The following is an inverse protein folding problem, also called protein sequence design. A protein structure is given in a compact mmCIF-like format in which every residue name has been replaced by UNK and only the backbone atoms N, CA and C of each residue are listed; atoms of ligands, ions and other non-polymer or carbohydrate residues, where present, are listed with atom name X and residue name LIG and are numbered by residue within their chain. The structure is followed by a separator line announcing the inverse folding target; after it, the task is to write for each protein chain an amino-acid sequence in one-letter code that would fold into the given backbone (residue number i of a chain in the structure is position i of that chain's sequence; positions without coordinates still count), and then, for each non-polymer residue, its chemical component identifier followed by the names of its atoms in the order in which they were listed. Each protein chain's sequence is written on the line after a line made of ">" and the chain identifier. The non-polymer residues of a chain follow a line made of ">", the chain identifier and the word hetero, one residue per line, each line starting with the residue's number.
data_IF_501070653022
#
_entry.id   IF_501070653022
#
_cell.length_a   1.000
_cell.length_b   1.000
_cell.length_c   1.000
_cell.angle_alpha   90.00
_cell.angle_beta   90.00
_cell.angle_gamma   90.00
#
_symmetry.space_group_name_H-M   'P 1'
#
loop_
_entity.id
_entity.type
_entity.pdbx_description
1 polymer ?
#
# COMPACT_ATOMS: atom_id res chain seq x y z
N UNK A 1 25.13 -61.77 66.89
CA UNK A 1 23.97 -62.87 67.39
C UNK A 1 22.94 -62.12 67.92
N UNK A 2 21.78 -61.98 67.54
CA UNK A 2 20.62 -62.02 67.62
C UNK A 2 19.72 -61.86 66.22
N UNK A 3 19.10 -62.88 65.90
CA UNK A 3 17.81 -63.40 66.37
C UNK A 3 16.78 -62.04 65.99
N UNK A 4 15.72 -62.65 65.00
CA UNK A 4 14.25 -61.89 65.24
C UNK A 4 13.25 -62.05 64.21
N UNK A 5 12.54 -62.69 64.01
CA UNK A 5 11.21 -63.53 63.03
C UNK A 5 10.41 -61.84 63.40
N UNK A 6 9.75 -61.38 62.21
CA UNK A 6 8.34 -61.47 62.48
C UNK A 6 7.29 -60.85 60.82
N UNK A 7 6.46 -61.95 60.18
CA UNK A 7 6.07 -61.26 59.18
C UNK A 7 4.60 -61.29 59.40
N UNK A 8 4.06 -60.15 58.81
CA UNK A 8 2.72 -59.71 58.47
C UNK A 8 2.15 -58.84 57.69
N UNK A 9 1.66 -59.53 56.60
CA UNK A 9 1.34 -58.76 55.57
C UNK A 9 -0.30 -57.76 55.76
N UNK A 10 -0.35 -57.08 55.40
CA UNK A 10 -1.88 -55.90 55.57
C UNK A 10 -1.69 -55.20 54.36
N UNK A 11 -2.82 -55.95 53.85
CA UNK A 11 -3.61 -55.53 52.65
C UNK A 11 -4.02 -54.13 52.69
N UNK A 12 -3.50 -52.74 52.25
CA UNK A 12 -4.41 -51.77 52.44
C UNK A 12 -4.38 -51.23 50.98
N UNK A 13 -5.90 -51.32 50.51
CA UNK A 13 -6.89 -51.24 49.42
C UNK A 13 -6.66 -49.81 49.24
N UNK A 14 -6.28 -49.37 47.74
CA UNK A 14 -5.97 -48.02 46.98
C UNK A 14 -7.83 -47.80 46.68
N UNK A 15 -8.18 -46.78 47.46
CA UNK A 15 -8.95 -46.17 47.10
C UNK A 15 -8.08 -45.10 46.20
N UNK A 16 -8.86 -45.97 44.65
CA UNK A 16 -8.89 -44.52 43.58
C UNK A 16 -9.76 -43.10 44.01
N UNK A 17 -9.43 -42.16 44.17
CA UNK A 17 -10.21 -41.00 44.43
C UNK A 17 -10.21 -40.30 42.59
N UNK A 18 -11.16 -41.12 41.68
CA UNK A 18 -11.47 -40.13 41.06
C UNK A 18 -12.05 -38.94 41.17
N UNK A 19 -11.08 -37.73 41.30
CA UNK A 19 -11.02 -36.37 41.04
C UNK A 19 -12.22 -35.85 39.87
N UNK A 20 -13.69 -36.19 39.52
CA UNK A 20 -13.92 -35.64 38.29
C UNK A 20 -13.84 -34.15 38.44
N UNK A 21 -12.75 -33.59 37.88
CA UNK A 21 -12.72 -32.31 37.22
C UNK A 21 -14.19 -32.18 36.04
N UNK A 22 -14.93 -31.36 36.75
CA UNK A 22 -15.98 -31.05 35.66
C UNK A 22 -15.18 -30.01 34.20
N UNK A 23 -14.57 -30.29 33.82
CA UNK A 23 -14.09 -29.31 32.79
C UNK A 23 -15.16 -28.56 32.37
N UNK A 24 -15.07 -27.09 32.43
CA UNK A 24 -15.41 -26.05 31.80
C UNK A 24 -15.36 -26.20 30.21
N UNK A 25 -16.38 -26.46 29.86
CA UNK A 25 -15.32 -26.49 28.17
C UNK A 25 -14.99 -24.87 28.24
N UNK A 26 -13.81 -24.86 27.68
CA UNK A 26 -13.21 -23.68 27.10
C UNK A 26 -14.06 -23.30 25.85
N UNK A 27 -14.48 -22.22 26.01
CA UNK A 27 -15.73 -21.43 25.08
C UNK A 27 -14.17 -20.64 24.77
N UNK A 28 -13.96 -21.65 22.95
CA UNK A 28 -12.80 -21.12 22.21
C UNK A 28 -13.76 -19.43 21.68
N UNK A 29 -13.05 -18.35 22.23
CA UNK A 29 -13.16 -17.07 21.94
C UNK A 29 -12.75 -17.35 20.60
N UNK A 30 -13.90 -17.54 19.35
CA UNK A 30 -14.04 -17.03 18.46
C UNK A 30 -13.48 -15.28 18.07
N UNK A 31 -12.42 -15.13 17.89
CA UNK A 31 -12.05 -13.93 17.85
C UNK A 31 -12.53 -13.17 16.54
N UNK A 32 -12.81 -12.19 16.83
CA UNK A 32 -13.46 -11.45 15.96
C UNK A 32 -12.86 -11.93 13.91
N UNK A 33 -14.05 -12.28 13.08
CA UNK A 33 -13.67 -12.41 11.98
C UNK A 33 -12.33 -11.36 11.52
N UNK A 34 -10.81 -11.97 10.53
CA UNK A 34 -10.43 -11.03 9.94
C UNK A 34 -10.97 -10.31 9.00
N UNK A 35 -10.78 -9.10 8.85
CA UNK A 35 -11.68 -8.54 7.64
C UNK A 35 -10.60 -7.64 6.59
N UNK A 36 -10.96 -8.30 5.42
CA UNK A 36 -9.80 -7.08 4.36
C UNK A 36 -10.17 -6.14 4.61
N UNK A 37 -8.83 -4.58 3.71
CA UNK A 37 -9.49 -3.86 3.71
C UNK A 37 -8.57 -3.59 2.53
N UNK A 38 -9.05 -2.96 1.01
CA UNK A 38 -8.46 -2.72 0.05
C UNK A 38 -8.64 -0.98 -0.66
N UNK A 39 -7.24 -0.75 -0.55
CA UNK A 39 -6.95 0.99 -0.40
C UNK A 39 -7.84 0.83 -2.51
N UNK A 40 -7.58 2.12 -2.70
CA UNK A 40 -7.46 2.05 -3.92
C UNK A 40 -5.92 1.56 -4.98
N UNK A 41 -6.63 1.46 -6.21
CA UNK A 41 -5.31 1.68 -7.25
C UNK A 41 -5.12 2.71 -7.98
N UNK A 42 -3.86 2.87 -8.58
CA UNK A 42 -3.48 4.58 -8.73
C UNK A 42 -2.86 4.44 -9.93
N UNK A 43 -3.14 5.17 -11.21
CA UNK A 43 -2.63 5.13 -12.29
C UNK A 43 -1.62 6.24 -12.41
N UNK A 44 -0.23 5.90 -12.93
CA UNK A 44 0.78 6.58 -13.13
C UNK A 44 1.17 7.12 -14.25
N UNK A 45 1.06 8.16 -15.03
CA UNK A 45 0.82 9.01 -16.14
C UNK A 45 2.65 8.54 -16.77
N UNK A 46 2.13 8.48 -18.63
CA UNK A 46 3.02 7.62 -19.45
C UNK A 46 3.69 8.72 -19.84
N UNK A 47 5.30 8.61 -19.95
CA UNK A 47 5.91 9.49 -20.62
C UNK A 47 5.64 9.51 -22.26
N UNK A 48 5.72 10.78 -23.03
CA UNK A 48 5.38 10.68 -24.42
C UNK A 48 5.47 9.84 -25.26
N UNK A 49 4.58 8.92 -25.76
CA UNK A 49 4.97 8.11 -26.30
C UNK A 49 5.55 6.34 -25.73
N UNK A 50 5.53 6.49 -24.70
CA UNK A 50 6.14 5.37 -23.72
C UNK A 50 4.61 4.97 -22.91
N UNK A 51 5.12 3.99 -21.97
CA UNK A 51 4.00 3.18 -21.44
C UNK A 51 3.79 3.63 -19.82
N UNK A 52 2.99 4.20 -19.40
CA UNK A 52 3.04 4.13 -17.56
C UNK A 52 2.72 3.28 -16.77
N UNK A 53 2.25 3.17 -15.87
CA UNK A 53 1.56 2.47 -14.97
C UNK A 53 0.59 2.01 -14.01
N UNK A 54 0.04 0.99 -13.51
CA UNK A 54 -0.82 1.02 -12.38
C UNK A 54 -0.47 0.31 -11.20
N UNK A 55 -0.36 1.33 -10.00
CA UNK A 55 -0.15 0.48 -8.66
C UNK A 55 -1.14 -0.25 -8.48
N UNK A 56 -0.74 -1.95 -7.68
CA UNK A 56 -1.23 -2.29 -7.05
C UNK A 56 -2.33 -1.66 -5.76
N UNK A 57 -3.07 -2.22 -5.46
CA UNK A 57 -3.69 -1.77 -4.62
C UNK A 57 -3.23 -2.20 -3.30
N UNK A 58 -3.25 -1.52 -2.07
CA UNK A 58 -2.76 -2.10 -0.66
C UNK A 58 -3.84 -2.80 -0.01
N UNK A 59 -3.26 -4.06 0.77
CA UNK A 59 -4.42 -4.63 1.10
C UNK A 59 -3.87 -5.21 2.33
N UNK A 60 -4.85 -5.02 3.53
CA UNK A 60 -4.44 -4.94 4.83
C UNK A 60 -5.49 -6.53 5.62
N UNK A 61 -5.28 -6.88 6.81
CA UNK A 61 -6.36 -7.25 7.39
C UNK A 61 -6.71 -6.62 8.69
N UNK A 62 -7.99 -6.59 9.61
CA UNK A 62 -8.14 -6.16 10.38
C UNK A 62 -7.58 -6.29 11.34
N UNK A 63 -6.69 -7.58 11.75
CA UNK A 63 -5.94 -8.42 12.81
C UNK A 63 -4.15 -8.59 11.78
N UNK A 64 -3.42 -7.57 12.63
CA UNK A 64 -1.89 -7.66 11.86
C UNK A 64 -1.17 -8.76 11.56
N UNK A 65 -1.83 -10.20 12.42
CA UNK A 65 -1.05 -11.61 12.15
C UNK A 65 -1.99 -11.84 11.09
N UNK A 66 -2.68 -11.81 10.27
CA UNK A 66 -3.06 -12.97 9.40
C UNK A 66 -2.74 -11.71 7.93
N UNK A 67 -2.32 -12.68 7.36
CA UNK A 67 -1.21 -12.24 5.94
C UNK A 67 -2.67 -12.72 4.94
N UNK A 68 -2.82 -11.62 4.26
CA UNK A 68 -4.10 -11.61 3.36
C UNK A 68 -3.20 -11.99 2.24
N UNK A 69 -4.18 -12.85 1.27
CA UNK A 69 -4.20 -13.34 -0.28
C UNK A 69 -5.15 -12.78 -0.91
N UNK A 70 -4.41 -12.17 -1.91
CA UNK A 70 -5.07 -11.09 -3.23
C UNK A 70 -4.76 -11.68 -4.26
N UNK A 71 -6.00 -11.06 -5.02
CA UNK A 71 -6.02 -11.69 -6.73
C UNK A 71 -6.29 -10.13 -6.47
N UNK A 72 -5.57 -9.75 -8.37
CA UNK A 72 -5.86 -8.43 -8.84
C UNK A 72 -6.17 -8.99 -9.91
N UNK A 73 -6.90 -8.33 -11.26
CA UNK A 73 -6.95 -8.14 -12.38
C UNK A 73 -7.28 -6.98 -12.73
N UNK A 74 -6.10 -6.72 -13.81
CA UNK A 74 -6.44 -5.04 -14.41
C UNK A 74 -6.53 -5.01 -15.72
N UNK A 75 -7.84 -4.57 -16.59
CA UNK A 75 -8.71 -5.15 -17.68
C UNK A 75 -8.44 -3.59 -18.34
N UNK A 76 -8.03 -3.38 -19.67
CA UNK A 76 -7.56 -2.51 -20.57
C UNK A 76 -9.59 -2.50 -20.95
N UNK A 77 -10.05 -1.04 -20.89
CA UNK A 77 -11.22 -0.94 -21.05
C UNK A 77 -11.41 -0.98 -23.15
N UNK A 78 -10.48 -0.72 -23.28
CA UNK A 78 -10.39 -0.40 -25.32
C UNK A 78 -10.06 -1.77 -25.91
N UNK A 79 -9.19 -2.81 -25.39
CA UNK A 79 -9.09 -3.62 -25.63
C UNK A 79 -9.60 -4.68 -25.09
N UNK A 80 -9.94 -4.89 -24.32
CA UNK A 80 -10.07 -5.55 -22.77
C UNK A 80 -9.32 -6.92 -22.44
N UNK A 81 -7.99 -6.77 -22.86
CA UNK A 81 -7.20 -7.53 -22.41
C UNK A 81 -6.76 -7.00 -21.13
N UNK A 82 -6.66 -8.46 -20.36
CA UNK A 82 -6.59 -8.59 -19.23
C UNK A 82 -5.07 -9.32 -18.60
N UNK A 83 -4.46 -8.33 -17.21
CA UNK A 83 -3.64 -9.45 -16.71
C UNK A 83 -4.22 -9.56 -15.14
N UNK A 84 -3.69 -10.87 -14.90
CA UNK A 84 -3.77 -11.19 -13.34
C UNK A 84 -2.80 -11.48 -12.69
N UNK A 85 -2.79 -10.30 -11.45
CA UNK A 85 -2.06 -10.79 -10.45
C UNK A 85 -2.07 -11.57 -9.05
N UNK A 86 -1.39 -12.32 -8.56
CA UNK A 86 -1.60 -12.63 -6.94
C UNK A 86 -0.43 -12.99 -6.34
N UNK A 87 -0.92 -12.29 -4.88
CA UNK A 87 0.25 -12.23 -3.79
C UNK A 87 -0.46 -12.32 -2.26
N UNK A 88 0.74 -12.61 -1.47
CA UNK A 88 0.19 -13.05 0.08
C UNK A 88 0.98 -11.93 1.01
N UNK A 89 0.33 -11.23 1.65
CA UNK A 89 0.78 -10.48 2.75
C UNK A 89 0.77 -8.66 2.62
N UNK A 90 0.82 -7.94 3.13
CA UNK A 90 0.23 -6.60 3.37
C UNK A 90 1.16 -5.56 2.79
N UNK A 91 2.21 -5.92 1.77
CA UNK A 91 3.08 -4.86 1.37
C UNK A 91 2.45 -3.62 0.41
N UNK A 92 2.58 -2.37 0.40
CA UNK A 92 2.26 -1.74 -0.82
C UNK A 92 2.72 -1.58 -1.87
N UNK A 93 2.13 -1.85 -3.06
CA UNK A 93 3.22 -1.73 -4.51
C UNK A 93 3.72 -3.03 -4.46
N UNK A 94 2.97 -3.57 -4.30
CA UNK A 94 3.31 -5.54 -4.73
C UNK A 94 3.80 -5.63 -6.03
N UNK A 95 3.20 -5.13 -6.68
CA UNK A 95 2.73 -5.39 -8.13
C UNK A 95 2.73 -3.83 -9.20
N UNK A 96 3.37 -3.43 -10.24
CA UNK A 96 3.57 -2.02 -10.91
C UNK A 96 3.99 -2.31 -12.41
N UNK A 97 2.59 -3.08 -12.95
CA UNK A 97 2.34 -3.29 -14.26
C UNK A 97 3.01 -2.26 -14.84
N UNK A 98 3.69 -1.96 -16.30
CA UNK A 98 3.93 -1.11 -17.04
C UNK A 98 2.35 -1.57 -18.18
N UNK A 99 1.52 -0.43 -18.78
CA UNK A 99 0.47 -0.08 -19.26
C UNK A 99 0.61 0.95 -20.41
N UNK A 100 0.19 0.94 -21.71
CA UNK A 100 -0.36 1.98 -22.46
C UNK A 100 -0.88 2.98 -21.64
N UNK A 101 -1.62 3.70 -22.29
CA UNK A 101 -2.24 5.17 -22.41
C UNK A 101 -3.84 4.57 -22.53
N UNK A 102 -4.53 4.86 -21.50
CA UNK A 102 -5.60 4.43 -21.42
C UNK A 102 -6.87 4.21 -19.99
N UNK A 103 -7.63 4.02 -20.30
CA UNK A 103 -8.73 3.14 -19.08
C UNK A 103 -8.95 1.84 -18.79
N UNK A 104 -8.47 1.53 -17.26
CA UNK A 104 -8.54 -0.09 -17.14
C UNK A 104 -9.18 -0.40 -16.09
N UNK A 105 -10.40 -1.26 -15.85
CA UNK A 105 -10.80 -1.92 -14.67
C UNK A 105 -9.84 -2.65 -13.62
N UNK A 106 -9.55 -2.29 -12.45
CA UNK A 106 -8.70 -2.85 -11.73
C UNK A 106 -10.19 -3.18 -10.84
N UNK A 107 -9.67 -4.65 -10.85
CA UNK A 107 -10.69 -5.66 -9.82
C UNK A 107 -9.55 -6.01 -8.54
N UNK A 108 -10.02 -6.17 -7.31
CA UNK A 108 -9.10 -6.96 -6.38
C UNK A 108 -10.03 -7.49 -5.57
N UNK A 109 -9.46 -8.52 -5.46
CA UNK A 109 -10.30 -9.83 -3.86
C UNK A 109 -9.55 -9.50 -3.20
N UNK A 110 -9.59 -9.82 -2.23
CA UNK A 110 -8.62 -10.16 -0.62
C UNK A 110 -9.09 -11.23 -0.04
N UNK A 111 -8.58 -12.43 0.66
CA UNK A 111 -8.76 -12.87 1.57
C UNK A 111 -8.27 -12.94 2.96
N UNK A 112 -8.64 -12.68 4.10
CA UNK A 112 -8.43 -12.76 5.27
C UNK A 112 -9.21 -13.92 6.39
N UNK A 113 -8.32 -15.15 6.64
CA UNK A 113 -8.96 -16.34 7.57
C UNK A 113 -10.61 -16.48 6.73
N UNK A 114 -10.32 -16.87 5.60
CA UNK A 114 -11.94 -17.09 5.07
C UNK A 114 -12.38 -15.65 4.77
N UNK A 115 -12.76 -14.67 5.38
CA UNK A 115 -13.32 -13.33 4.82
C UNK A 115 -12.71 -12.72 3.39
N UNK A 116 -13.35 -12.54 2.93
CA UNK A 116 -13.45 -12.00 1.76
C UNK A 116 -13.88 -10.64 1.21
N UNK A 117 -13.60 -9.60 0.47
CA UNK A 117 -13.51 -8.37 0.24
C UNK A 117 -13.61 -8.76 -1.46
N UNK A 118 -14.23 -7.40 -2.14
CA UNK A 118 -13.87 -7.09 -3.40
C UNK A 118 -13.91 -5.71 -3.75
N UNK A 119 -12.84 -5.52 -4.27
CA UNK A 119 -13.18 -3.62 -5.05
C UNK A 119 -12.88 -3.71 -6.15
N UNK A 120 -14.00 -3.21 -7.15
CA UNK A 120 -13.92 -2.54 -8.38
C UNK A 120 -13.70 -1.21 -8.81
N UNK A 121 -12.93 -0.48 -9.11
CA UNK A 121 -13.05 0.47 -9.52
C UNK A 121 -11.96 0.71 -11.47
N UNK A 122 -12.37 2.10 -11.74
CA UNK A 122 -11.95 2.44 -12.86
C UNK A 122 -10.44 3.25 -12.67
N UNK A 123 -9.14 3.10 -13.24
CA UNK A 123 -8.21 3.77 -13.79
C UNK A 123 -7.82 3.95 -14.84
N UNK A 124 -7.23 5.54 -14.39
CA UNK A 124 -6.77 6.24 -15.45
C UNK A 124 -5.59 6.48 -15.58
N UNK A 125 -4.75 5.88 -17.10
CA UNK A 125 -2.77 5.94 -17.08
C UNK A 125 -2.99 7.09 -18.38
N UNK A 126 -2.94 8.57 -17.58
CA UNK A 126 -3.10 9.94 -18.97
C UNK A 126 -1.13 9.84 -19.47
N UNK A 127 -1.55 10.44 -20.91
CA UNK A 127 -0.18 10.83 -21.31
C UNK A 127 0.17 12.22 -20.81
N UNK A 128 1.48 11.88 -20.84
CA UNK A 128 2.12 13.47 -20.03
C UNK A 128 2.50 14.50 -20.85
N UNK A 129 2.46 15.47 -20.71
CA UNK A 129 2.58 16.85 -21.92
C UNK A 129 3.59 17.47 -21.64
N UNK A 130 4.35 18.44 -22.71
CA UNK A 130 5.33 19.08 -22.35
C UNK A 130 4.51 20.56 -21.63
N UNK A 131 3.12 20.82 -21.72
CA UNK A 131 2.49 21.72 -21.32
C UNK A 131 2.19 20.97 -19.52
N UNK A 132 2.73 20.14 -19.12
CA UNK A 132 2.16 19.81 -17.61
C UNK A 132 3.47 19.10 -17.06
N UNK A 133 4.49 19.20 -17.72
CA UNK A 133 5.99 18.61 -17.34
C UNK A 133 6.97 19.48 -17.46
N UNK A 134 8.14 19.61 -16.51
CA UNK A 134 9.06 20.76 -16.30
C UNK A 134 10.38 20.03 -16.72
N UNK A 135 10.67 20.69 -17.81
CA UNK A 135 11.95 20.44 -18.34
C UNK A 135 13.92 20.89 -17.22
N UNK A 136 14.55 20.13 -17.65
CA UNK A 136 15.93 20.51 -16.27
C UNK A 136 16.54 21.88 -17.00
N UNK A 137 16.13 22.65 -17.98
CA UNK A 137 16.62 23.90 -17.95
C UNK A 137 15.46 24.79 -17.48
N UNK A 138 14.69 24.59 -17.66
CA UNK A 138 12.99 25.22 -17.19
C UNK A 138 13.33 25.37 -15.55
N UNK A 139 13.47 24.15 -14.71
CA UNK A 139 13.81 24.12 -13.35
C UNK A 139 14.88 25.09 -13.04
N UNK A 140 16.12 24.90 -13.67
CA UNK A 140 17.18 25.57 -13.56
C UNK A 140 17.29 27.03 -12.88
N UNK A 141 16.37 27.49 -14.21
CA UNK A 141 15.54 28.95 -13.92
C UNK A 141 15.40 29.19 -12.56
N UNK A 142 14.16 28.59 -12.18
CA UNK A 142 13.82 28.65 -10.72
C UNK A 142 14.51 29.19 -9.90
N UNK A 143 14.40 30.67 -9.00
CA UNK A 143 15.19 31.10 -8.26
C UNK A 143 14.47 31.31 -6.64
N UNK A 144 15.55 31.50 -5.32
CA UNK A 144 14.89 31.40 -4.75
C UNK A 144 14.17 33.10 -4.38
N UNK A 145 12.85 33.55 -3.82
CA UNK A 145 12.10 34.69 -3.47
C UNK A 145 11.47 34.74 -4.79
N UNK A 146 11.20 33.53 -5.83
CA UNK A 146 10.24 33.86 -7.34
C UNK A 146 9.16 33.40 -6.21
N UNK A 147 7.83 34.02 -6.72
CA UNK A 147 6.32 33.68 -6.81
C UNK A 147 6.05 32.91 -7.53
N UNK A 148 4.68 32.06 -7.03
CA UNK A 148 4.38 31.25 -7.86
C UNK A 148 3.60 31.54 -9.32
N UNK A 149 3.24 32.77 -9.54
CA UNK A 149 3.01 33.11 -10.79
C UNK A 149 4.69 33.08 -11.54
N UNK A 150 5.46 33.91 -11.09
CA UNK A 150 6.80 33.56 -11.95
C UNK A 150 7.48 32.43 -12.02
N UNK A 151 7.32 31.50 -11.34
CA UNK A 151 7.83 30.12 -11.40
C UNK A 151 6.68 29.37 -12.46
N UNK A 152 5.29 29.68 -12.60
CA UNK A 152 4.39 29.23 -13.72
C UNK A 152 5.09 29.84 -14.68
N UNK A 153 5.17 30.93 -14.93
CA UNK A 153 6.03 31.81 -16.53
C UNK A 153 6.90 30.72 -16.60
N UNK A 154 7.88 30.38 -15.75
CA UNK A 154 9.01 29.46 -15.98
C UNK A 154 8.78 28.42 -16.74
N UNK A 155 7.57 27.49 -15.71
CA UNK A 155 7.74 26.47 -15.91
C UNK A 155 6.50 25.66 -16.48
N UNK A 156 5.85 26.62 -16.95
CA UNK A 156 4.38 26.66 -18.15
C UNK A 156 2.79 26.32 -17.06
N UNK A 157 3.17 25.85 -15.90
CA UNK A 157 2.54 25.21 -14.67
C UNK A 157 2.29 25.50 -13.46
N UNK A 158 1.38 25.63 -13.19
CA UNK A 158 1.03 25.86 -11.52
C UNK A 158 1.60 24.76 -10.27
N UNK A 159 2.43 23.45 -11.04
CA UNK A 159 2.82 22.33 -9.83
C UNK A 159 0.99 21.88 -9.59
N UNK A 160 1.33 20.34 -8.75
CA UNK A 160 -0.23 19.90 -8.33
C UNK A 160 0.53 19.36 -7.08
N UNK A 161 -0.44 18.63 -6.18
CA UNK A 161 -0.44 18.09 -4.99
C UNK A 161 0.14 18.80 -3.87
N UNK A 162 -0.16 20.16 -4.18
CA UNK A 162 0.26 20.81 -2.98
C UNK A 162 0.23 20.67 -1.22
N UNK A 163 1.21 20.58 -1.02
CA UNK A 163 0.68 20.25 0.77
C UNK A 163 1.47 21.46 1.40
N UNK A 164 0.82 21.80 2.61
CA UNK A 164 0.85 22.63 3.52
C UNK A 164 1.15 22.53 4.56
N UNK A 165 2.73 22.69 5.37
CA UNK A 165 2.95 22.33 6.69
C UNK A 165 3.65 23.58 7.20
N UNK A 166 3.53 23.51 8.71
CA UNK A 166 4.53 24.88 9.18
C UNK A 166 4.70 26.01 8.64
N UNK A 167 3.68 26.81 7.71
CA UNK A 167 3.77 27.65 6.91
C UNK A 167 4.52 27.70 5.77
N UNK A 168 4.91 26.57 5.08
CA UNK A 168 5.48 25.98 4.17
C UNK A 168 4.48 25.60 3.10
N UNK A 169 4.66 25.67 1.93
CA UNK A 169 3.65 25.08 1.04
C UNK A 169 4.54 24.62 -0.18
N UNK A 170 4.62 22.88 -0.02
CA UNK A 170 5.47 22.48 -1.02
C UNK A 170 4.35 21.74 -2.31
N UNK A 171 4.86 22.00 -3.53
CA UNK A 171 4.06 22.00 -4.82
C UNK A 171 5.31 20.94 -5.41
N UNK A 172 4.28 19.85 -6.00
CA UNK A 172 4.96 19.40 -7.63
C UNK A 172 4.95 19.15 -8.53
N UNK A 173 6.04 18.98 -9.04
CA UNK A 173 6.06 19.34 -10.87
C UNK A 173 6.38 17.95 -11.06
N UNK A 174 5.58 17.38 -12.16
CA UNK A 174 5.66 16.62 -12.94
C UNK A 174 7.05 16.23 -14.34
N UNK A 175 8.15 15.62 -14.42
CA UNK A 175 8.91 15.64 -15.09
C UNK A 175 8.40 14.76 -16.43
N UNK A 176 9.12 14.75 -17.50
CA UNK A 176 8.53 14.26 -18.70
C UNK A 176 9.08 12.62 -18.54
N UNK A 177 9.82 12.27 -17.47
CA UNK A 177 10.57 10.86 -17.29
C UNK A 177 9.20 9.68 -16.60
N UNK A 178 9.20 8.29 -16.31
CA UNK A 178 8.41 7.51 -15.83
C UNK A 178 8.72 8.03 -14.16
N UNK A 179 7.84 8.05 -13.67
CA UNK A 179 7.50 8.41 -12.72
C UNK A 179 8.97 9.16 -11.71
N UNK A 180 9.00 10.11 -12.32
CA UNK A 180 10.00 11.36 -11.83
C UNK A 180 8.98 12.82 -11.65
N UNK A 181 9.71 13.56 -10.54
CA UNK A 181 8.98 14.83 -9.93
C UNK A 181 10.30 15.86 -9.91
N UNK A 182 9.81 16.86 -9.43
CA UNK A 182 10.64 17.64 -8.77
C UNK A 182 9.79 18.58 -7.79
N UNK A 183 10.24 18.74 -6.91
CA UNK A 183 9.40 20.10 -5.54
C UNK A 183 10.13 21.33 -5.71
N UNK A 184 8.97 22.13 -5.41
CA UNK A 184 9.73 23.71 -5.32
C UNK A 184 8.70 24.13 -3.91
N UNK A 185 9.39 24.29 -2.74
CA UNK A 185 8.65 24.87 -1.42
C UNK A 185 8.90 26.36 -1.14
N UNK A 186 7.45 26.82 -0.52
CA UNK A 186 7.35 28.37 -0.81
C UNK A 186 7.19 28.32 0.80
N UNK A 187 7.45 29.75 1.26
CA UNK A 187 7.04 30.54 2.60
C UNK A 187 6.80 31.67 2.33
N UNK A 188 5.50 32.46 2.77
CA UNK A 188 5.28 33.45 2.67
C UNK A 188 5.02 34.09 1.22
N UNK A 189 4.25 32.81 -0.03
CA UNK A 189 4.38 33.09 -0.92
C UNK A 189 5.50 32.61 -2.00
N UNK A 190 6.74 32.88 -1.48
CA UNK A 190 8.10 33.13 -2.23
C UNK A 190 9.08 31.71 -1.99
N UNK A 191 9.20 31.04 -2.87
CA UNK A 191 10.43 29.97 -3.26
C UNK A 191 11.11 29.96 -2.16
N UNK A 192 11.55 29.07 -1.32
CA UNK A 192 12.60 28.98 -0.46
C UNK A 192 13.67 28.22 -0.10
N UNK A 193 13.31 26.56 -1.39
CA UNK A 193 14.22 25.13 -1.88
C UNK A 193 13.47 24.53 -3.25
N UNK A 194 14.00 24.28 -3.66
CA UNK A 194 13.56 23.38 -4.65
C UNK A 194 14.56 22.00 -4.76
N UNK A 195 14.02 20.73 -5.07
CA UNK A 195 14.32 19.52 -5.91
C UNK A 195 14.28 19.17 -6.59
N UNK A 196 15.15 18.85 -7.44
CA UNK A 196 15.31 17.93 -8.54
C UNK A 196 15.28 16.45 -8.69
N UNK A 197 14.81 16.08 -9.65
CA UNK A 197 14.49 14.29 -9.88
C UNK A 197 14.34 13.28 -8.61
N UNK A 198 13.04 13.56 -7.93
CA UNK A 198 12.36 12.74 -6.90
C UNK A 198 12.21 11.19 -7.93
N UNK A 199 12.16 10.34 -7.69
CA UNK A 199 11.86 9.16 -8.49
C UNK A 199 11.80 8.21 -6.83
N UNK A 200 10.62 6.82 -7.37
CA UNK A 200 10.83 5.54 -6.69
C UNK A 200 11.91 4.90 -7.70
N UNK A 201 12.72 4.18 -7.46
CA UNK A 201 12.82 3.16 -8.32
C UNK A 201 12.52 2.04 -7.95
#
# INVERSE_FOLDING_TARGET
>A
MHQGHSIHALAGGLLATALLTAGVPAVAHAGSPATPRISAAYGVPAPKNEQGGVQSPYVSCSKNQVAPRVKWVLTNLETDESNTYRWRGALPGVHFPRVDVGTYRSRTTAWCNGNKAIRVQEVDVDQKTYKKTVSRREFKKVRRGMTRSEVREVVGFRGKDCSAYNGRRTCVYDMMAFWRWSFITFKNGKVVSKLWDVGHD
#
